data_IF_668761876399
#
_entry.id   IF_668761876399
#
_cell.length_a   1.000
_cell.length_b   1.000
_cell.length_c   1.000
_cell.angle_alpha   90.00
_cell.angle_beta   90.00
_cell.angle_gamma   90.00
#
_symmetry.space_group_name_H-M   'P 1'
#
loop_
_entity.id
_entity.type
_entity.pdbx_description
1 polymer ?
#
# COMPACT_ATOMS: atom_id res chain seq x y z
N UNK A 1 -19.78 -39.38 -16.14
CA UNK A 1 -21.00 -38.42 -16.30
C UNK A 1 -20.68 -37.48 -16.52
N UNK A 2 -20.45 -36.23 -16.61
CA UNK A 2 -19.36 -34.78 -17.02
C UNK A 2 -19.07 -35.12 -18.68
N UNK A 3 -18.18 -36.40 -19.03
CA UNK A 3 -17.48 -36.40 -20.32
C UNK A 3 -18.94 -36.57 -21.56
N UNK A 4 -19.79 -37.29 -21.19
CA UNK A 4 -20.52 -38.16 -21.78
C UNK A 4 -21.82 -36.80 -21.98
N UNK A 5 -21.60 -35.75 -21.53
CA UNK A 5 -22.69 -34.91 -21.61
C UNK A 5 -21.92 -33.56 -22.59
N UNK A 6 -21.19 -33.45 -21.87
CA UNK A 6 -19.97 -32.14 -23.11
C UNK A 6 -19.66 -32.97 -24.55
N UNK A 7 -19.84 -34.12 -24.73
CA UNK A 7 -19.48 -34.70 -25.79
C UNK A 7 -20.61 -34.90 -26.86
N UNK A 8 -22.18 -34.63 -26.30
CA UNK A 8 -23.48 -34.28 -27.00
C UNK A 8 -23.52 -32.81 -26.99
N UNK A 9 -22.32 -32.17 -26.61
CA UNK A 9 -22.48 -30.90 -26.78
C UNK A 9 -21.38 -30.38 -27.99
N UNK A 10 -20.93 -31.33 -28.66
CA UNK A 10 -19.72 -31.50 -30.00
C UNK A 10 -18.84 -31.51 -29.53
N UNK A 11 -17.91 -31.59 -28.54
CA UNK A 11 -16.62 -32.07 -28.03
C UNK A 11 -16.39 -33.13 -28.33
N UNK A 12 -15.62 -33.27 -29.08
CA UNK A 12 -14.67 -34.98 -30.17
C UNK A 12 -13.26 -35.09 -28.96
N UNK A 13 -12.65 -34.95 -27.69
CA UNK A 13 -11.70 -35.02 -27.30
C UNK A 13 -12.06 -36.08 -26.18
N UNK A 14 -10.75 -36.81 -25.20
CA UNK A 14 -10.84 -38.18 -24.86
C UNK A 14 -11.41 -38.03 -23.40
N UNK A 15 -12.05 -38.95 -22.73
CA UNK A 15 -12.23 -38.73 -21.38
C UNK A 15 -11.29 -38.29 -20.54
N UNK A 16 -10.19 -38.88 -20.44
CA UNK A 16 -9.10 -38.43 -20.18
C UNK A 16 -8.55 -36.95 -19.65
N UNK A 17 -8.69 -36.31 -21.08
CA UNK A 17 -8.52 -35.49 -20.95
C UNK A 17 -9.35 -34.13 -20.01
N UNK A 18 -10.81 -34.39 -20.18
CA UNK A 18 -11.72 -34.15 -19.21
C UNK A 18 -11.39 -34.29 -17.72
N UNK A 19 -11.25 -35.41 -17.53
CA UNK A 19 -10.97 -35.44 -15.70
C UNK A 19 -9.68 -34.53 -15.56
N UNK A 20 -8.31 -34.80 -16.21
CA UNK A 20 -7.37 -34.40 -16.21
C UNK A 20 -7.44 -32.56 -16.16
N UNK A 21 -8.26 -31.86 -17.12
CA UNK A 21 -8.68 -30.86 -16.91
C UNK A 21 -9.48 -30.44 -15.62
N UNK A 22 -10.38 -31.19 -14.98
CA UNK A 22 -11.39 -31.28 -13.81
C UNK A 22 -10.36 -31.22 -12.59
N UNK A 23 -9.12 -32.31 -13.00
CA UNK A 23 -8.16 -32.36 -11.69
C UNK A 23 -7.19 -30.69 -11.50
N UNK A 24 -6.82 -30.59 -12.76
CA UNK A 24 -5.91 -29.32 -12.92
C UNK A 24 -6.95 -28.04 -12.14
N UNK A 25 -8.13 -27.69 -12.25
CA UNK A 25 -9.25 -26.81 -12.07
C UNK A 25 -9.24 -27.37 -10.17
N UNK A 26 -9.41 -28.54 -9.82
CA UNK A 26 -9.60 -28.70 -8.51
C UNK A 26 -8.77 -28.39 -7.70
N UNK A 27 -7.13 -28.54 -8.00
CA UNK A 27 -6.33 -28.58 -7.72
C UNK A 27 -5.82 -26.52 -7.42
N UNK A 28 -5.96 -26.05 -9.06
CA UNK A 28 -6.27 -24.59 -8.58
C UNK A 28 -7.63 -23.84 -7.33
N UNK A 29 -8.23 -24.50 -7.07
CA UNK A 29 -9.50 -24.18 -6.47
C UNK A 29 -9.16 -24.30 -4.88
N UNK A 30 -8.11 -25.80 -4.89
CA UNK A 30 -7.81 -25.72 -3.35
C UNK A 30 -6.80 -24.85 -2.95
N UNK A 31 -5.87 -24.24 -4.10
CA UNK A 31 -4.68 -23.91 -3.64
C UNK A 31 -5.23 -22.20 -3.52
N UNK A 32 -6.31 -21.74 -4.05
CA UNK A 32 -7.16 -20.36 -4.01
C UNK A 32 -7.93 -20.69 -2.68
N UNK A 33 -8.51 -21.62 -2.33
CA UNK A 33 -8.78 -21.32 -0.59
C UNK A 33 -7.68 -21.09 0.29
N UNK A 34 -6.78 -22.21 0.09
CA UNK A 34 -5.59 -22.29 0.98
C UNK A 34 -5.31 -20.63 0.93
N UNK A 35 -4.84 -19.85 -0.12
CA UNK A 35 -4.27 -18.85 0.22
C UNK A 35 -5.09 -17.61 0.72
N UNK A 36 -6.85 -17.92 0.51
CA UNK A 36 -7.89 -16.92 1.14
C UNK A 36 -7.78 -17.24 2.86
N UNK A 37 -7.34 -18.26 2.84
CA UNK A 37 -7.61 -18.44 4.61
C UNK A 37 -6.36 -17.74 5.28
N UNK A 38 -5.21 -17.66 4.15
CA UNK A 38 -4.29 -16.92 4.72
C UNK A 38 -4.24 -15.07 4.93
N UNK A 39 -5.04 -14.86 4.53
CA UNK A 39 -5.88 -13.41 4.25
C UNK A 39 -6.71 -13.21 5.43
N UNK A 40 -7.33 -13.89 5.95
CA UNK A 40 -7.82 -13.71 7.51
C UNK A 40 -6.60 -13.98 8.47
N UNK A 41 -5.32 -14.50 8.60
CA UNK A 41 -4.49 -14.06 9.47
C UNK A 41 -4.09 -13.02 9.17
N UNK A 42 -3.85 -11.86 8.26
CA UNK A 42 -3.37 -10.38 8.07
C UNK A 42 -4.17 -9.73 8.91
N UNK A 43 -3.44 -8.75 9.54
CA UNK A 43 -3.87 -7.51 10.03
C UNK A 43 -4.08 -6.27 9.16
N UNK A 44 -4.76 -4.99 9.53
CA UNK A 44 -4.89 -4.08 8.74
C UNK A 44 -3.42 -3.21 8.21
N UNK A 45 -2.81 -3.71 9.37
CA UNK A 45 -1.21 -3.00 9.79
C UNK A 45 -0.23 -3.66 8.79
N UNK A 46 -0.37 -4.63 8.97
CA UNK A 46 0.49 -5.40 7.83
C UNK A 46 0.76 -5.71 6.26
N UNK A 47 -0.80 -5.73 5.89
CA UNK A 47 -1.81 -5.46 4.63
C UNK A 47 -0.92 -3.84 4.23
N UNK A 48 -1.36 -3.11 4.64
CA UNK A 48 -1.13 -1.29 4.53
C UNK A 48 0.56 -1.99 4.10
N UNK A 49 1.60 -2.36 5.62
CA UNK A 49 3.01 -2.60 5.12
C UNK A 49 3.15 -3.33 3.73
N UNK A 50 2.72 -4.22 3.73
CA UNK A 50 2.40 -5.11 2.34
C UNK A 50 2.73 -3.92 1.08
N UNK A 51 1.44 -3.04 1.02
CA UNK A 51 0.73 -2.50 0.11
C UNK A 51 2.26 -1.22 -0.28
N UNK A 52 2.61 -1.17 0.39
CA UNK A 52 3.72 0.58 0.70
C UNK A 52 5.11 0.13 0.61
N UNK A 53 5.59 -1.13 0.54
CA UNK A 53 6.80 -1.72 0.00
C UNK A 53 7.30 -1.65 -1.12
N UNK A 54 8.34 -1.86 -1.77
CA UNK A 54 8.96 -1.62 -3.20
C UNK A 54 8.94 -3.57 -3.27
N UNK A 55 7.77 -3.65 -4.67
CA UNK A 55 7.56 -5.47 -4.55
C UNK A 55 9.16 -6.01 -4.39
N UNK A 56 10.31 -5.49 -5.23
CA UNK A 56 11.40 -5.78 -4.91
C UNK A 56 12.32 -6.57 -3.85
N UNK A 57 11.32 -5.65 -2.86
CA UNK A 57 12.15 -5.95 -1.83
C UNK A 57 11.22 -7.28 -0.90
N UNK A 58 10.10 -7.25 -1.03
CA UNK A 58 9.37 -8.29 -1.13
C UNK A 58 10.37 -9.51 -1.26
N UNK A 59 9.80 -10.84 0.05
CA UNK A 59 10.50 -11.94 0.04
C UNK A 59 9.50 -12.87 -1.09
N UNK A 60 9.32 -14.14 -1.67
CA UNK A 60 9.20 -15.52 -1.64
C UNK A 60 7.48 -15.25 -1.79
N UNK A 61 7.73 -15.35 0.14
CA UNK A 61 5.72 -15.40 0.61
C UNK A 61 5.33 -14.43 0.38
N UNK A 62 5.64 -12.95 0.61
CA UNK A 62 5.06 -12.07 0.40
C UNK A 62 4.31 -11.52 -0.38
N UNK A 63 5.31 -12.30 -1.71
CA UNK A 63 5.09 -11.78 -3.22
C UNK A 63 4.03 -12.37 -3.60
N UNK A 64 3.27 -14.05 -3.04
CA UNK A 64 2.67 -15.08 -2.84
C UNK A 64 1.28 -14.36 -2.25
N UNK A 65 1.68 -13.81 -1.26
CA UNK A 65 0.32 -12.85 -0.43
C UNK A 65 -0.24 -11.48 -0.87
N UNK A 66 0.87 -10.99 -1.68
CA UNK A 66 0.37 -9.98 -2.90
C UNK A 66 -0.57 -10.03 -3.98
N UNK A 67 0.38 -11.14 -4.48
CA UNK A 67 -0.69 -11.75 -5.43
C UNK A 67 -1.72 -12.22 -4.86
N UNK A 68 -2.21 -12.51 -4.11
CA UNK A 68 -3.27 -13.15 -3.63
C UNK A 68 -4.48 -12.17 -2.61
N UNK A 69 -3.95 -11.11 -2.69
CA UNK A 69 -4.67 -10.09 -1.97
C UNK A 69 -4.88 -9.22 -3.20
N UNK A 70 -4.49 -9.11 -4.68
CA UNK A 70 -4.55 -8.79 -5.98
C UNK A 70 -5.96 -9.59 -6.48
N UNK A 71 -5.92 -10.44 -6.03
CA UNK A 71 -6.24 -11.87 -7.08
C UNK A 71 -8.13 -11.81 -6.42
N UNK A 72 -8.24 -11.95 -5.05
CA UNK A 72 -9.28 -11.67 -4.30
C UNK A 72 -10.48 -10.66 -4.47
N UNK A 73 -9.64 -9.47 -4.89
CA UNK A 73 -10.30 -8.34 -5.11
C UNK A 73 -9.84 -7.44 -5.81
N UNK A 74 -10.54 -6.80 -7.55
CA UNK A 74 -10.26 -5.98 -7.96
C UNK A 74 -9.91 -4.73 -7.35
N UNK A 75 -10.73 -4.04 -5.99
CA UNK A 75 -10.50 -2.71 -5.65
C UNK A 75 -9.28 -2.52 -4.97
N UNK A 76 -8.95 -3.90 -4.35
CA UNK A 76 -7.47 -4.64 -3.39
C UNK A 76 -6.62 -4.36 -4.43
N UNK A 77 -6.69 -4.71 -5.71
CA UNK A 77 -5.41 -4.48 -7.33
C UNK A 77 -5.40 -2.58 -7.23
N UNK A 78 -6.32 -2.23 -7.42
CA UNK A 78 -6.80 -1.04 -7.97
C UNK A 78 -6.10 -0.19 -6.61
N UNK A 79 -6.21 -0.34 -5.36
CA UNK A 79 -5.64 0.50 -4.12
C UNK A 79 -4.06 0.28 -4.22
N UNK A 80 -3.52 -1.11 -4.29
CA UNK A 80 -2.21 -1.76 -4.46
C UNK A 80 -1.34 -0.76 -5.37
N UNK A 81 -1.94 -0.55 -6.45
CA UNK A 81 -1.27 -0.17 -8.16
C UNK A 81 -1.25 1.64 -7.74
N UNK A 82 -2.42 2.47 -7.39
CA UNK A 82 -2.49 3.62 -6.81
C UNK A 82 -1.07 3.95 -5.58
N UNK A 83 -1.45 3.32 -4.44
CA UNK A 83 0.03 3.19 -3.47
C UNK A 83 1.02 2.64 -3.87
N UNK A 84 1.10 2.09 -4.68
CA UNK A 84 2.61 2.06 -5.12
C UNK A 84 3.31 3.31 -6.21
N UNK A 85 2.21 3.43 -6.89
CA UNK A 85 2.35 4.85 -7.70
C UNK A 85 2.94 6.25 -6.94
N UNK A 86 2.00 6.00 -6.01
CA UNK A 86 2.08 7.49 -4.86
C UNK A 86 4.08 6.73 -4.36
N UNK A 87 4.43 5.80 -3.93
CA UNK A 87 5.14 5.66 -3.13
C UNK A 87 6.97 5.71 -4.23
N UNK A 88 6.48 5.24 -5.86
CA UNK A 88 7.40 5.52 -6.58
C UNK A 88 7.87 7.25 -6.82
N UNK A 89 6.53 7.86 -6.96
CA UNK A 89 6.66 9.27 -7.17
C UNK A 89 7.20 9.78 -5.58
N UNK A 90 7.51 9.44 -4.51
CA UNK A 90 8.29 9.40 -3.46
C UNK A 90 9.54 9.28 -3.37
N UNK A 91 9.73 8.10 -3.94
CA UNK A 91 11.29 7.53 -3.81
C UNK A 91 11.80 8.03 -4.99
N UNK A 92 11.61 8.05 -6.24
CA UNK A 92 11.57 8.81 -7.14
C UNK A 92 11.83 10.38 -7.23
N UNK A 93 11.33 10.81 -6.80
CA UNK A 93 11.32 12.43 -6.42
C UNK A 93 10.32 13.16 -8.02
N UNK A 94 9.25 12.58 -8.80
CA UNK A 94 9.03 13.04 -9.46
C UNK A 94 7.57 13.71 -9.35
N UNK A 95 7.64 14.55 -8.70
CA UNK A 95 6.45 15.48 -7.95
C UNK A 95 5.59 15.96 -9.51
N UNK A 96 6.32 15.93 -10.34
CA UNK A 96 5.47 16.40 -11.95
C UNK A 96 4.12 15.11 -12.11
N UNK A 97 4.36 14.29 -11.48
CA UNK A 97 3.37 13.12 -11.96
C UNK A 97 2.27 13.12 -10.95
N UNK A 98 2.67 14.31 -9.74
CA UNK A 98 1.11 14.63 -9.36
C UNK A 98 0.00 14.86 -9.37
N UNK A 99 -0.16 15.44 -10.24
CA UNK A 99 -1.66 15.63 -11.13
C UNK A 99 -2.35 15.07 -11.23
N UNK A 100 -1.19 13.64 -12.78
CA UNK A 100 -2.31 12.77 -13.02
C UNK A 100 -2.68 11.74 -12.26
N UNK A 101 -1.68 11.49 -10.99
CA UNK A 101 -1.81 10.53 -9.72
C UNK A 101 -3.65 11.34 -8.99
N UNK A 102 -3.36 12.60 -8.88
CA UNK A 102 -4.54 13.08 -8.29
C UNK A 102 -6.21 12.77 -9.18
N UNK A 103 -6.05 12.85 -10.52
CA UNK A 103 -6.94 12.50 -10.89
C UNK A 103 -7.12 10.93 -11.74
N UNK A 104 -6.50 10.45 -11.72
CA UNK A 104 -6.20 9.11 -11.62
C UNK A 104 -7.40 8.56 -9.94
N UNK A 105 -7.37 8.54 -9.32
CA UNK A 105 -7.81 8.47 -7.42
C UNK A 105 -9.17 9.46 -7.97
N UNK A 106 -9.51 10.50 -8.25
CA UNK A 106 -10.72 10.99 -8.72
C UNK A 106 -11.92 10.37 -9.40
N UNK A 107 -11.48 9.63 -10.56
CA UNK A 107 -11.66 8.59 -11.51
C UNK A 107 -12.05 6.98 -10.71
N UNK A 108 -11.22 6.79 -9.84
CA UNK A 108 -11.63 5.64 -8.89
C UNK A 108 -12.97 5.56 -7.79
N UNK A 109 -13.17 4.48 -7.60
CA UNK A 109 -14.29 4.68 -6.72
C UNK A 109 -13.82 4.08 -5.15
N UNK A 110 -12.76 4.52 -4.93
CA UNK A 110 -11.91 4.40 -3.41
C UNK A 110 -12.06 5.42 -2.31
N UNK A 111 -13.38 5.77 -1.95
CA UNK A 111 -13.71 6.98 -1.14
C UNK A 111 -12.87 7.09 -0.12
N UNK A 112 -11.78 6.43 0.33
CA UNK A 112 -10.79 6.19 1.43
C UNK A 112 -10.10 7.24 0.98
N UNK A 113 -9.30 6.72 -0.57
CA UNK A 113 -8.48 7.03 -1.16
C UNK A 113 -8.60 9.09 -1.66
N UNK A 114 -9.70 8.73 -1.98
CA UNK A 114 -10.44 10.37 -2.37
C UNK A 114 -10.52 11.05 -1.89
N UNK A 115 -10.72 11.16 -0.34
CA UNK A 115 -10.32 11.91 1.17
C UNK A 115 -9.13 12.13 1.28
N UNK A 116 -8.32 11.13 1.25
CA UNK A 116 -6.65 11.17 1.30
C UNK A 116 -6.19 12.05 0.00
N UNK A 117 -6.91 12.13 -1.15
CA UNK A 117 -5.91 13.20 -2.32
C UNK A 117 -6.75 14.24 -2.33
N UNK A 118 -7.97 14.67 -1.06
CA UNK A 118 -8.37 15.91 -1.36
C UNK A 118 -7.86 16.57 -0.22
N UNK A 119 -7.16 15.79 0.68
CA UNK A 119 -6.25 16.17 1.87
C UNK A 119 -4.63 17.08 0.93
N UNK A 120 -4.42 16.06 0.49
CA UNK A 120 -3.23 16.65 -1.07
C UNK A 120 -3.40 17.63 -1.35
N UNK A 121 -4.81 17.84 -2.03
CA UNK A 121 -5.27 18.81 -3.01
C UNK A 121 -4.93 20.12 -2.25
N UNK A 122 -5.67 20.05 -0.80
CA UNK A 122 -5.41 21.64 0.40
C UNK A 122 -3.84 22.03 0.04
N UNK A 123 -2.95 21.22 0.27
CA UNK A 123 -1.56 21.38 0.59
C UNK A 123 -0.53 21.00 -0.69
N UNK A 124 -1.46 21.12 -1.95
CA UNK A 124 -0.52 20.16 -2.86
C UNK A 124 1.08 20.75 -3.47
N UNK A 125 0.93 22.51 -3.19
CA UNK A 125 2.53 23.24 -3.66
C UNK A 125 3.45 22.64 -2.56
N UNK A 126 3.44 22.55 -1.30
CA UNK A 126 3.89 21.53 -0.16
C UNK A 126 4.27 20.25 -0.45
N UNK A 127 3.04 19.42 -1.39
CA UNK A 127 3.14 18.17 -1.43
C UNK A 127 3.92 17.71 -2.81
N UNK A 128 4.14 18.61 -4.13
CA UNK A 128 5.05 18.84 -4.80
C UNK A 128 5.88 18.89 -4.47
N UNK A 129 6.14 20.03 -3.99
CA UNK A 129 7.76 20.69 -3.16
C UNK A 129 8.47 19.44 -2.46
N UNK A 130 7.89 18.50 -1.97
CA UNK A 130 8.19 17.79 -1.25
C UNK A 130 8.64 15.98 -2.21
N UNK A 131 7.81 16.44 -3.03
CA UNK A 131 8.02 14.77 -4.10
C UNK A 131 8.86 15.63 -5.34
N UNK A 132 9.32 16.52 -5.42
CA UNK A 132 10.31 17.35 -6.35
C UNK A 132 11.97 17.16 -5.71
N UNK A 133 12.08 17.66 -4.44
CA UNK A 133 13.36 18.90 -3.80
C UNK A 133 13.48 17.44 -2.57
N UNK A 134 15.45 17.66 -3.19
CA UNK A 134 16.48 16.49 -2.30
C UNK A 134 16.15 16.94 -0.60
N UNK A 135 15.61 18.71 -0.59
CA UNK A 135 15.63 19.04 1.03
C UNK A 135 14.14 18.93 1.52
N UNK A 136 14.37 18.10 2.67
CA UNK A 136 13.01 17.76 3.49
C UNK A 136 13.22 19.26 5.05
N UNK A 137 12.17 18.79 5.37
CA UNK A 137 11.94 19.39 7.16
C UNK A 137 12.20 18.95 8.21
N UNK A 138 13.09 17.53 7.84
CA UNK A 138 12.92 16.45 8.73
C UNK A 138 13.94 16.68 10.14
N UNK A 139 15.07 17.33 9.81
CA UNK A 139 15.85 17.71 10.49
C UNK A 139 15.37 18.93 11.34
N UNK A 140 14.73 19.97 10.95
CA UNK A 140 13.78 20.91 11.48
C UNK A 140 12.39 20.47 12.87
N UNK A 141 11.85 19.49 12.09
CA UNK A 141 10.89 18.68 12.87
C UNK A 141 11.35 17.96 13.53
N UNK A 142 12.78 17.45 13.85
CA UNK A 142 13.39 16.52 14.59
C UNK A 142 13.99 17.52 15.92
N UNK A 143 14.66 19.08 15.52
CA UNK A 143 14.78 19.93 16.60
C UNK A 143 13.29 20.48 17.26
N UNK A 144 12.36 20.48 16.66
CA UNK A 144 11.20 21.07 17.33
C UNK A 144 10.30 19.48 18.46
N UNK A 145 10.84 18.50 17.85
CA UNK A 145 10.19 17.26 18.42
C UNK A 145 11.07 17.41 19.89
N UNK A 146 12.44 17.50 20.08
CA UNK A 146 13.15 17.90 20.99
C UNK A 146 13.39 18.71 21.49
N UNK A 147 12.77 19.85 21.43
CA UNK A 147 12.17 21.17 22.18
C UNK A 147 10.55 20.73 22.50
N UNK A 148 10.04 20.09 22.26
CA UNK A 148 8.46 19.72 22.45
C UNK A 148 8.38 18.79 24.02
N UNK A 149 9.46 18.14 23.45
CA UNK A 149 10.04 16.89 24.71
C UNK A 149 10.94 17.55 26.10
N UNK A 150 11.22 17.99 25.68
CA UNK A 150 12.13 19.33 26.54
C UNK A 150 10.92 19.93 28.03
N UNK A 151 10.17 20.61 26.72
CA UNK A 151 9.16 21.99 27.65
C UNK A 151 8.01 20.71 28.24
N UNK A 152 7.94 19.27 27.89
CA UNK A 152 6.75 18.35 28.39
C UNK A 152 7.65 17.64 29.53
N UNK A 153 8.82 17.42 29.87
CA UNK A 153 9.37 16.96 30.61
C UNK A 153 9.21 18.15 31.70
N UNK A 154 9.19 19.26 31.49
CA UNK A 154 8.55 20.31 32.54
C UNK A 154 7.26 20.87 32.82
N UNK A 155 6.63 19.94 32.44
CA UNK A 155 4.93 20.18 32.52
C UNK A 155 4.57 21.46 31.85
N UNK A 156 5.29 22.18 31.25
CA UNK A 156 4.72 22.71 30.08
C UNK A 156 5.38 24.15 30.54
N UNK A 157 5.51 24.41 32.01
CA UNK A 157 5.82 25.53 32.26
C UNK A 157 7.24 26.17 32.55
N UNK A 158 8.21 25.84 31.38
CA UNK A 158 9.37 26.60 30.78
C UNK A 158 9.06 27.46 29.90
N UNK A 159 9.59 28.67 30.68
CA UNK A 159 9.17 30.24 29.61
C UNK A 159 10.58 30.04 28.83
N UNK A 160 10.78 30.73 27.41
CA UNK A 160 12.09 30.84 26.77
C UNK A 160 13.32 30.54 27.33
N UNK A 161 13.41 31.58 28.34
CA UNK A 161 14.78 31.49 29.04
C UNK A 161 15.11 30.17 29.57
N UNK A 162 14.45 29.75 30.35
CA UNK A 162 14.71 28.43 30.99
C UNK A 162 14.58 27.11 29.68
N UNK A 163 14.25 27.50 28.57
CA UNK A 163 14.55 26.13 27.45
C UNK A 163 15.61 26.37 26.32
N UNK A 164 15.86 28.32 26.57
CA UNK A 164 17.52 28.06 25.70
C UNK A 164 18.40 27.64 26.44
N UNK A 165 18.35 28.21 28.34
CA UNK A 165 19.21 27.15 28.85
C UNK A 165 19.45 26.01 28.97
N UNK A 166 18.85 25.02 28.80
CA UNK A 166 18.19 24.02 28.59
C UNK A 166 18.73 22.84 27.63
N UNK A 167 18.47 23.92 26.29
CA UNK A 167 18.73 23.35 25.11
C UNK A 167 20.44 23.46 24.76
N UNK A 168 20.53 24.24 25.10
CA UNK A 168 22.02 24.84 24.96
C UNK A 168 23.15 24.02 26.22
N UNK A 169 22.55 23.85 27.07
CA UNK A 169 23.54 23.13 28.44
C UNK A 169 23.02 21.53 28.00
N UNK A 170 21.95 20.91 26.76
CA UNK A 170 22.12 19.35 26.82
C UNK A 170 23.11 18.49 26.24
N UNK A 171 24.07 18.44 27.16
CA UNK A 171 25.02 17.28 26.82
C UNK A 171 24.09 16.20 26.09
#
# INVERSE_FOLDING_TARGET
MLWREIQKQGYTGSERTVYRHIETLKQASVRASLNLNRLHTFTASTAVWLFGRDKKSLDEVEQEDLATFCQASPTLKRTYDLVQDFMQMVRKREGYRLDAWLERIAASDLTELQSFAAGVEKDKAAVKAGLTWSINNAQVEGQVTKLKLLKRTMYGKAGFPLLRQRVLHAV
#
